data_IF_955218675888
#
_entry.id   IF_955218675888
#
_cell.length_a   1.000
_cell.length_b   1.000
_cell.length_c   1.000
_cell.angle_alpha   90.00
_cell.angle_beta   90.00
_cell.angle_gamma   90.00
#
_symmetry.space_group_name_H-M   'P 1'
#
loop_
_entity.id
_entity.type
_entity.pdbx_description
1 polymer ?
#
# COMPACT_ATOMS: atom_id res chain seq x y z
N UNK A 1 12.76 -7.93 5.15
CA UNK A 1 11.36 -7.76 4.56
C UNK A 1 11.98 -7.35 3.21
N UNK A 2 11.09 -8.00 2.31
CA UNK A 2 11.73 -8.05 0.80
C UNK A 2 10.69 -6.74 0.20
N UNK A 3 9.24 -7.24 0.22
CA UNK A 3 8.45 -5.89 -0.09
C UNK A 3 7.10 -6.18 0.68
N UNK A 4 6.47 -5.07 0.46
CA UNK A 4 5.09 -4.67 1.37
C UNK A 4 4.38 -4.40 0.05
N UNK A 5 3.26 -4.97 -0.23
CA UNK A 5 2.40 -4.63 -1.53
C UNK A 5 0.85 -4.15 -0.38
N UNK A 6 0.08 -3.39 -1.08
CA UNK A 6 -1.28 -3.72 -0.36
C UNK A 6 -2.45 -4.05 -1.85
N UNK A 7 -3.31 -4.24 -1.20
CA UNK A 7 -4.86 -4.58 -1.97
C UNK A 7 -6.27 -4.63 -1.98
N UNK A 8 -6.94 -4.12 -2.78
CA UNK A 8 -8.49 -4.17 -2.35
C UNK A 8 -9.24 -5.89 -2.75
N UNK A 9 -9.47 -6.20 -1.65
CA UNK A 9 -9.77 -7.69 -1.95
C UNK A 9 -11.06 -7.73 -2.92
N UNK A 10 -12.20 -7.07 -2.51
CA UNK A 10 -13.20 -6.77 -3.51
C UNK A 10 -14.05 -5.22 -3.33
N UNK A 11 -14.84 -5.41 -4.35
CA UNK A 11 -15.43 -4.02 -4.16
C UNK A 11 -16.28 -3.74 -2.94
N UNK A 12 -15.88 -2.73 -2.54
CA UNK A 12 -16.72 -2.58 -0.86
C UNK A 12 -16.22 -3.59 -0.24
N UNK A 13 -15.51 -4.30 0.27
CA UNK A 13 -15.01 -5.42 0.95
C UNK A 13 -13.62 -4.69 1.72
N UNK A 14 -12.80 -5.67 2.17
CA UNK A 14 -11.71 -5.31 3.04
C UNK A 14 -10.83 -4.70 1.97
N UNK A 15 -9.53 -4.28 2.83
CA UNK A 15 -8.47 -3.90 2.29
C UNK A 15 -7.53 -4.64 2.36
N UNK A 16 -6.03 -5.36 2.01
CA UNK A 16 -5.41 -6.29 2.44
C UNK A 16 -3.91 -5.17 2.47
N UNK A 17 -3.07 -5.62 3.54
CA UNK A 17 -1.79 -5.39 3.23
C UNK A 17 -0.72 -6.95 3.14
N UNK A 18 -0.21 -7.28 2.65
CA UNK A 18 0.93 -8.28 2.51
C UNK A 18 2.15 -7.78 3.23
N UNK A 19 2.73 -8.33 3.59
CA UNK A 19 4.66 -8.70 3.83
C UNK A 19 5.05 -10.05 2.84
N UNK A 20 5.79 -9.77 2.60
CA UNK A 20 6.82 -10.83 2.04
C UNK A 20 8.20 -10.46 2.80
N UNK A 21 8.16 -11.72 3.66
CA UNK A 21 9.32 -11.73 4.25
C UNK A 21 10.52 -12.99 3.85
N UNK A 22 11.43 -12.60 3.12
CA UNK A 22 12.50 -13.81 2.89
C UNK A 22 13.26 -13.72 3.97
N UNK A 23 14.12 -15.03 4.08
CA UNK A 23 15.02 -15.41 5.30
C UNK A 23 16.41 -15.37 4.06
N UNK A 24 17.66 -14.24 4.44
CA UNK A 24 18.81 -14.74 3.37
C UNK A 24 19.88 -14.52 4.04
N UNK A 25 20.36 -15.63 3.47
CA UNK A 25 21.45 -16.69 4.25
C UNK A 25 22.59 -16.66 3.28
N UNK A 26 24.24 -16.68 3.21
CA UNK A 26 24.65 -16.58 2.12
C UNK A 26 25.13 -18.32 1.72
N UNK A 27 24.73 -18.46 0.57
CA UNK A 27 24.76 -20.33 -0.39
C UNK A 27 23.65 -21.34 0.08
N UNK A 28 22.57 -20.29 -0.29
CA UNK A 28 20.92 -20.76 -0.12
C UNK A 28 20.69 -20.34 -1.77
N UNK A 29 20.16 -21.13 -2.36
CA UNK A 29 19.22 -21.75 -3.31
C UNK A 29 18.09 -21.25 -3.44
N UNK A 30 17.63 -21.54 -2.71
CA UNK A 30 15.96 -21.43 -2.03
C UNK A 30 15.26 -21.18 -0.77
N UNK A 31 16.03 -19.81 -0.81
CA UNK A 31 15.34 -19.21 0.90
C UNK A 31 13.91 -19.59 1.20
N UNK A 32 13.62 -19.15 2.53
CA UNK A 32 12.44 -19.61 3.21
C UNK A 32 11.72 -18.19 3.26
N UNK A 33 10.95 -18.24 2.76
CA UNK A 33 9.56 -17.55 2.48
C UNK A 33 8.13 -17.34 3.18
N UNK A 34 8.22 -16.01 4.21
CA UNK A 34 6.55 -16.16 4.76
C UNK A 34 5.91 -14.85 4.29
N UNK A 35 4.81 -15.17 4.10
CA UNK A 35 4.04 -14.00 3.78
C UNK A 35 2.44 -13.58 4.69
N UNK A 36 2.52 -12.75 4.97
CA UNK A 36 2.00 -12.39 6.05
C UNK A 36 0.50 -11.43 5.68
N UNK A 37 -0.57 -11.49 5.70
CA UNK A 37 -1.89 -10.75 5.17
C UNK A 37 -2.32 -10.33 6.56
N UNK A 38 -2.50 -9.02 6.35
CA UNK A 38 -2.93 -8.16 7.44
C UNK A 38 -4.43 -7.75 7.04
N UNK A 39 -5.51 -7.58 7.33
CA UNK A 39 -7.29 -7.80 6.47
C UNK A 39 -7.30 -6.12 7.29
N UNK A 40 -8.05 -4.93 6.58
CA UNK A 40 -8.14 -3.94 7.47
C UNK A 40 -9.85 -3.51 6.62
N UNK A 41 -10.77 -2.78 7.36
CA UNK A 41 -12.01 -2.35 6.87
C UNK A 41 -11.92 -1.38 6.53
N UNK A 42 -12.26 -1.25 5.18
CA UNK A 42 -12.28 0.25 4.07
C UNK A 42 -12.56 1.54 4.47
N UNK A 43 -13.60 1.70 6.13
CA UNK A 43 -14.12 2.76 6.27
C UNK A 43 -12.94 3.78 7.18
N UNK A 44 -12.65 2.69 7.62
CA UNK A 44 -10.92 3.68 8.45
C UNK A 44 -9.62 2.51 8.66
N UNK A 45 -9.33 2.33 7.39
CA UNK A 45 -8.17 0.85 7.43
C UNK A 45 -6.73 1.41 8.29
N UNK A 46 -6.94 1.00 9.57
CA UNK A 46 -5.55 1.37 10.15
C UNK A 46 -4.73 0.05 10.51
N UNK A 47 -3.57 -0.13 10.13
CA UNK A 47 -2.53 -0.99 10.46
C UNK A 47 -1.53 -0.41 10.98
N UNK A 48 -0.72 -0.94 12.26
CA UNK A 48 0.38 -0.86 12.82
C UNK A 48 1.59 -0.19 11.59
N UNK A 49 2.02 0.57 11.86
CA UNK A 49 3.51 0.55 10.46
C UNK A 49 4.95 -0.18 10.90
N UNK A 50 5.87 -1.11 10.25
CA UNK A 50 6.54 -1.56 10.40
C UNK A 50 7.96 -1.10 10.37
N UNK A 51 7.61 0.05 10.15
CA UNK A 51 8.87 0.69 9.93
C UNK A 51 10.15 1.00 10.78
N UNK A 52 9.87 0.44 12.25
CA UNK A 52 10.48 0.84 13.16
C UNK A 52 11.13 -0.84 13.21
N UNK A 53 10.84 -2.08 12.55
CA UNK A 53 11.14 -3.21 12.62
C UNK A 53 12.03 -3.34 11.05
N UNK A 54 11.60 -2.70 9.88
CA UNK A 54 12.10 -2.98 8.67
C UNK A 54 12.39 -0.89 7.77
N UNK A 55 13.17 -0.97 8.15
CA UNK A 55 13.09 0.47 7.65
C UNK A 55 13.15 0.66 5.47
N UNK A 56 12.80 -0.29 5.30
CA UNK A 56 12.36 -0.76 3.57
C UNK A 56 10.99 -0.22 3.41
N UNK A 57 10.26 -0.38 4.69
CA UNK A 57 8.99 -0.57 4.58
C UNK A 57 8.28 0.66 4.35
N UNK A 58 8.88 1.75 4.27
CA UNK A 58 8.97 3.58 4.47
C UNK A 58 8.20 3.99 3.13
N UNK A 59 8.70 3.78 1.87
CA UNK A 59 8.30 4.36 0.50
C UNK A 59 7.07 3.10 -0.04
N UNK A 60 7.38 2.06 0.76
CA UNK A 60 5.79 0.80 0.41
C UNK A 60 5.07 1.09 0.90
N UNK A 61 4.98 1.59 2.51
CA UNK A 61 3.50 1.78 3.42
C UNK A 61 3.04 3.25 2.92
N UNK A 62 3.82 4.21 2.15
CA UNK A 62 3.45 5.06 1.85
C UNK A 62 2.82 5.50 0.44
N UNK A 63 3.25 4.18 -0.24
CA UNK A 63 2.33 3.94 -1.51
C UNK A 63 1.31 2.67 -1.04
N UNK A 64 0.87 1.97 -0.89
CA UNK A 64 -0.07 1.61 0.21
C UNK A 64 -1.23 2.60 0.67
N UNK A 65 -0.45 3.55 1.36
CA UNK A 65 -1.19 4.78 2.02
C UNK A 65 -1.75 5.74 0.60
N UNK A 66 -1.44 5.89 -0.38
CA UNK A 66 -1.58 6.81 -1.62
C UNK A 66 -2.39 6.54 -2.92
N UNK A 67 -2.22 5.19 -2.62
CA UNK A 67 -3.18 4.05 -4.00
C UNK A 67 -4.53 3.88 -2.96
N UNK A 68 -4.42 3.10 -1.58
CA UNK A 68 -5.91 2.08 -1.64
C UNK A 68 -6.00 3.23 -0.38
N UNK A 69 -5.65 4.50 0.66
CA UNK A 69 -5.95 4.72 1.83
C UNK A 69 -5.56 4.14 2.92
N UNK A 70 -4.88 3.15 3.07
CA UNK A 70 -4.17 2.81 3.97
C UNK A 70 -3.52 3.24 4.96
N UNK A 71 -3.97 3.89 6.41
CA UNK A 71 -3.22 4.65 7.24
C UNK A 71 -2.36 3.82 8.07
N UNK A 72 -1.20 3.80 8.14
CA UNK A 72 -0.06 3.34 8.84
C UNK A 72 0.23 3.87 10.47
N UNK A 73 -0.40 3.38 11.23
CA UNK A 73 -0.31 4.28 12.93
C UNK A 73 1.75 4.10 12.88
N UNK A 74 1.90 5.04 13.39
CA UNK A 74 3.43 5.33 14.07
C UNK A 74 4.37 5.36 12.92
N UNK A 75 3.58 5.60 11.71
CA UNK A 75 4.75 5.43 10.14
C UNK A 75 5.12 7.55 10.59
N UNK A 76 6.85 7.58 10.72
CA UNK A 76 7.08 8.98 10.87
C UNK A 76 7.27 9.91 9.78
N UNK A 77 6.57 9.39 8.34
CA UNK A 77 6.38 10.17 7.70
C UNK A 77 5.44 9.79 6.05
N UNK A 78 3.82 9.65 7.27
CA UNK A 78 2.88 8.80 6.06
C UNK A 78 2.59 10.12 5.20
N UNK A 79 2.68 10.30 3.84
CA UNK A 79 2.16 10.89 2.71
C UNK A 79 2.62 10.73 1.49
N UNK A 80 1.79 11.34 0.36
CA UNK A 80 1.27 10.84 -0.53
C UNK A 80 3.19 10.73 -1.87
N UNK A 81 3.20 9.46 -2.18
CA UNK A 81 4.51 9.78 -2.83
C UNK A 81 4.44 9.78 -4.56
N UNK A 82 2.94 9.18 -4.81
CA UNK A 82 2.99 9.07 -6.15
C UNK A 82 1.78 10.21 -6.79
N UNK A 83 1.16 10.41 -6.28
CA UNK A 83 -0.08 11.18 -6.25
C UNK A 83 0.23 12.58 -6.02
N UNK A 84 0.15 13.52 -6.68
CA UNK A 84 0.01 15.19 -6.13
C UNK A 84 -0.76 15.38 -4.90
N UNK A 85 0.05 15.88 -3.95
CA UNK A 85 -0.43 16.23 -2.65
C UNK A 85 -1.97 16.61 -2.53
N UNK A 86 -2.37 17.49 -3.60
CA UNK A 86 -4.23 17.85 -3.41
C UNK A 86 -4.86 16.72 -3.85
N UNK A 87 -4.36 15.65 -4.53
CA UNK A 87 -5.54 14.50 -4.81
C UNK A 87 -6.30 14.40 -3.97
N UNK A 88 -7.64 14.31 -4.49
CA UNK A 88 -8.61 13.44 -3.81
C UNK A 88 -9.23 12.45 -3.81
N UNK A 89 -9.14 11.09 -3.32
CA UNK A 89 -9.41 9.78 -3.40
C UNK A 89 -8.38 8.98 -3.52
N UNK A 90 -8.31 7.73 -3.90
CA UNK A 90 -7.17 6.24 -3.75
C UNK A 90 -7.08 5.83 -4.89
N UNK A 91 -6.55 6.07 -5.97
CA UNK A 91 -6.89 5.38 -7.45
C UNK A 91 -6.80 3.59 -7.76
N UNK A 92 -6.62 3.04 -6.87
CA UNK A 92 -6.29 1.66 -7.12
C UNK A 92 -7.41 0.88 -5.85
N UNK A 93 -8.19 1.39 -5.85
CA UNK A 93 -9.33 0.97 -4.74
C UNK A 93 -10.39 0.88 -6.08
N UNK A 94 -11.15 -0.38 -5.86
CA UNK A 94 -12.32 -0.72 -7.07
C UNK A 94 -12.86 0.13 -7.11
N UNK A 95 -13.17 0.36 -6.39
CA UNK A 95 -14.73 1.76 -6.24
C UNK A 95 -14.21 3.21 -6.88
N UNK A 96 -12.88 3.70 -7.08
CA UNK A 96 -12.38 4.91 -7.36
C UNK A 96 -13.33 4.86 -8.73
N UNK A 97 -14.34 6.04 -8.84
CA UNK A 97 -14.74 7.38 -9.99
C UNK A 97 -13.35 8.21 -10.42
N UNK A 98 -12.74 8.01 -11.49
CA UNK A 98 -11.56 8.68 -11.95
C UNK A 98 -12.26 10.17 -12.12
N UNK A 99 -12.09 11.12 -11.78
CA UNK A 99 -12.41 12.63 -11.64
C UNK A 99 -12.17 13.23 -13.17
N UNK A 100 -13.71 13.71 -14.15
CA UNK A 100 -13.04 13.96 -15.11
C UNK A 100 -11.96 15.09 -15.48
N UNK A 101 -10.67 15.01 -15.29
CA UNK A 101 -10.10 16.11 -15.91
C UNK A 101 -10.02 16.30 -17.18
N UNK A 102 -9.36 17.08 -17.70
CA UNK A 102 -9.01 17.79 -18.63
C UNK A 102 -8.33 17.11 -19.33
N UNK A 103 -7.14 16.97 -19.05
CA UNK A 103 -5.57 16.08 -18.96
C UNK A 103 -5.81 14.59 -19.50
N UNK A 104 -7.35 14.08 -19.12
CA UNK A 104 -7.40 12.72 -18.78
C UNK A 104 -8.57 12.15 -20.05
N UNK A 105 -8.79 13.31 -20.69
CA UNK A 105 -9.77 13.29 -21.65
C UNK A 105 -9.41 12.62 -22.72
N UNK A 106 -9.84 12.53 -23.79
CA UNK A 106 -9.55 11.97 -25.58
C UNK A 106 -9.10 13.15 -26.12
N UNK A 107 -8.14 12.89 -26.76
CA UNK A 107 -7.60 14.18 -27.30
C UNK A 107 -8.36 14.58 -28.60
N UNK A 108 -9.23 15.57 -28.24
CA UNK A 108 -10.00 16.17 -29.62
C UNK A 108 -9.00 17.28 -29.89
#
# INVERSE_FOLDING_TARGET
MRSQCAYDVAPGGLLASVYHLTRIEYGIDQPEEVCIKVFAPRKKPRIPSVFWVWKSADFQERESYDMLGISYDKHPRLKRILMPESWIGWPLRKDYIAPNFYEIQDAH
#
